data_IF_830559547994
#
_entry.id   IF_830559547994
#
_cell.length_a   1.000
_cell.length_b   1.000
_cell.length_c   1.000
_cell.angle_alpha   90.00
_cell.angle_beta   90.00
_cell.angle_gamma   90.00
#
_symmetry.space_group_name_H-M   'P 1'
#
loop_
_entity.id
_entity.type
_entity.pdbx_description
1 polymer ?
#
# COMPACT_ATOMS: atom_id res chain seq x y z
N UNK A 1 -2.87 8.31 -5.72
CA UNK A 1 -2.06 8.02 -6.84
C UNK A 1 -2.91 7.39 -8.11
N UNK A 2 -2.41 6.81 -9.45
CA UNK A 2 -3.08 5.79 -9.80
C UNK A 2 -2.05 5.07 -10.82
N UNK A 3 -2.31 4.20 -10.50
CA UNK A 3 -1.46 2.91 -11.44
C UNK A 3 -2.11 2.88 -12.79
N UNK A 4 -0.80 2.94 -13.65
CA UNK A 4 -1.21 2.90 -15.05
C UNK A 4 -0.34 1.94 -15.64
N UNK A 5 0.06 1.42 -15.01
CA UNK A 5 1.46 0.14 -15.73
C UNK A 5 2.45 -0.51 -14.32
N UNK A 6 2.85 -1.70 -15.19
CA UNK A 6 3.17 -2.86 -14.44
C UNK A 6 4.44 -1.88 -13.66
N UNK A 7 5.18 -1.16 -13.73
CA UNK A 7 6.54 -0.86 -13.29
C UNK A 7 6.15 0.16 -12.08
N UNK A 8 4.94 0.79 -12.58
CA UNK A 8 3.94 1.72 -10.97
C UNK A 8 3.53 0.58 -9.84
N UNK A 9 2.87 -0.14 -10.60
CA UNK A 9 2.29 -1.51 -9.86
C UNK A 9 3.48 -2.28 -8.89
N UNK A 10 4.75 -2.59 -9.27
CA UNK A 10 5.58 -2.94 -8.93
C UNK A 10 6.37 -1.84 -7.53
N UNK A 11 6.39 -0.39 -7.83
CA UNK A 11 6.88 0.51 -7.05
C UNK A 11 6.32 0.37 -6.13
N UNK A 12 4.56 0.06 -5.74
CA UNK A 12 3.25 0.82 -5.29
C UNK A 12 3.38 -0.78 -4.20
N UNK A 13 3.64 -1.85 -4.82
CA UNK A 13 3.88 -3.58 -3.73
C UNK A 13 4.99 -3.15 -3.01
N UNK A 14 6.37 -2.55 -3.54
CA UNK A 14 7.12 -2.44 -2.79
C UNK A 14 7.34 -1.22 -1.40
N UNK A 15 6.41 -0.07 -1.54
CA UNK A 15 5.86 1.02 -0.82
C UNK A 15 5.28 0.14 0.34
N UNK A 16 3.94 -0.34 -0.02
CA UNK A 16 3.38 -1.18 0.76
C UNK A 16 4.00 -2.50 2.05
N UNK A 17 4.96 -3.01 0.94
CA UNK A 17 5.80 -3.86 1.84
C UNK A 17 6.52 -3.24 3.34
N UNK A 18 7.37 -2.35 2.62
CA UNK A 18 7.87 -1.57 3.75
C UNK A 18 7.15 -0.60 4.78
N UNK A 19 6.01 -0.56 3.79
CA UNK A 19 5.55 0.00 5.16
C UNK A 19 4.47 -0.61 6.35
N UNK A 20 4.24 -1.94 5.92
CA UNK A 20 3.80 -3.50 6.44
C UNK A 20 5.48 -3.63 7.88
N UNK A 21 6.41 -4.00 7.28
CA UNK A 21 8.02 -3.22 7.83
C UNK A 21 7.46 -2.83 9.09
N UNK A 22 7.66 -1.42 8.91
CA UNK A 22 7.44 -0.84 10.07
C UNK A 22 6.17 -1.10 11.02
N UNK A 23 5.21 -1.12 10.48
CA UNK A 23 3.88 -1.56 11.34
C UNK A 23 4.59 -3.00 12.15
N UNK A 24 5.21 -4.25 11.38
CA UNK A 24 5.66 -4.85 12.02
C UNK A 24 6.74 -4.42 13.32
N UNK A 25 7.54 -3.88 13.14
CA UNK A 25 8.34 -3.37 13.85
C UNK A 25 7.70 -2.86 15.13
N UNK A 26 7.01 -1.56 15.45
CA UNK A 26 6.41 -0.77 15.98
C UNK A 26 5.75 -1.70 16.81
N UNK A 27 5.02 -2.91 16.58
CA UNK A 27 4.27 -3.51 16.80
C UNK A 27 5.08 -4.53 18.08
N UNK A 28 6.81 -4.86 17.69
CA UNK A 28 7.28 -5.36 19.47
C UNK A 28 7.81 -3.71 19.74
N UNK A 29 8.02 -3.04 19.26
CA UNK A 29 9.11 -1.57 19.47
C UNK A 29 7.87 -0.74 20.59
N UNK A 30 6.63 -0.73 20.85
CA UNK A 30 5.76 0.28 21.11
C UNK A 30 5.22 -0.81 22.48
N UNK A 31 5.62 -0.22 23.66
CA UNK A 31 4.55 -1.02 24.69
C UNK A 31 3.12 -0.22 25.28
N UNK A 32 3.41 1.05 24.91
CA UNK A 32 1.90 1.53 25.27
C UNK A 32 0.90 1.22 24.04
N UNK A 33 -0.12 0.90 24.37
CA UNK A 33 -1.05 0.22 23.23
C UNK A 33 -1.82 1.33 22.49
N UNK A 34 -1.89 2.88 23.34
CA UNK A 34 -2.44 4.50 22.81
C UNK A 34 -1.38 5.09 21.53
N UNK A 35 -0.33 4.64 22.67
CA UNK A 35 1.17 4.86 21.38
C UNK A 35 0.69 4.53 20.29
N UNK A 36 0.93 3.27 20.05
CA UNK A 36 1.02 1.84 19.04
C UNK A 36 0.06 2.42 18.15
N UNK A 37 -1.27 2.29 18.71
CA UNK A 37 -2.66 2.76 17.45
C UNK A 37 -2.33 4.13 16.74
N UNK A 38 -1.53 5.42 17.79
CA UNK A 38 -1.20 6.73 17.10
C UNK A 38 -0.06 6.72 15.84
N UNK A 39 1.23 5.77 16.18
CA UNK A 39 2.13 5.61 15.23
C UNK A 39 1.46 4.68 14.05
N UNK A 40 1.26 3.45 14.19
CA UNK A 40 0.13 2.67 13.17
C UNK A 40 -0.77 3.44 12.37
N UNK A 41 -1.59 3.89 12.81
CA UNK A 41 -3.03 4.78 11.88
C UNK A 41 -2.63 5.05 10.42
N UNK A 42 -1.44 6.06 10.74
CA UNK A 42 -1.17 6.61 9.17
C UNK A 42 -0.72 6.06 7.88
N UNK A 43 0.36 4.83 8.67
CA UNK A 43 0.58 3.28 7.73
C UNK A 43 -0.56 2.74 7.18
N UNK A 44 -1.35 2.45 8.26
CA UNK A 44 -2.26 1.66 8.06
C UNK A 44 -3.20 2.03 7.07
N UNK A 45 -3.63 3.71 6.97
CA UNK A 45 -4.57 4.23 6.22
C UNK A 45 -3.26 4.19 4.76
N UNK A 46 -2.36 4.73 4.86
CA UNK A 46 -2.06 4.27 3.39
C UNK A 46 -1.48 3.05 2.58
N UNK A 47 -1.49 1.96 3.72
CA UNK A 47 -1.38 0.91 2.99
C UNK A 47 -3.25 0.18 2.63
N UNK A 48 -3.82 0.31 3.31
CA UNK A 48 -5.36 0.27 2.36
C UNK A 48 -5.63 1.16 1.43
N UNK A 49 -5.31 2.25 1.00
CA UNK A 49 -5.66 3.62 -0.14
C UNK A 49 -4.66 2.64 -1.37
N UNK A 50 -3.62 2.26 -0.57
CA UNK A 50 -2.30 1.50 -1.93
C UNK A 50 -3.15 0.29 -2.38
N UNK A 51 -3.52 -0.65 -1.35
CA UNK A 51 -3.97 -1.65 -1.76
C UNK A 51 -5.06 -1.87 -2.65
N UNK A 52 -6.12 -0.68 -2.49
CA UNK A 52 -7.42 -0.29 -3.49
C UNK A 52 -6.99 -0.29 -4.62
N UNK A 53 -6.10 0.99 -5.02
CA UNK A 53 -5.34 1.27 -6.14
C UNK A 53 -4.50 -0.07 -6.77
N UNK A 54 -3.81 -0.97 -6.03
CA UNK A 54 -3.44 -2.28 -7.13
C UNK A 54 -4.36 -3.48 -7.08
N UNK A 55 -5.35 -3.37 -6.48
CA UNK A 55 -6.95 -4.09 -6.78
C UNK A 55 -7.19 -3.87 -7.58
N UNK A 56 -7.53 -2.50 -8.23
CA UNK A 56 -8.06 -1.44 -9.48
C UNK A 56 -7.71 -1.86 -10.51
N UNK A 57 -6.45 -2.12 -10.79
CA UNK A 57 -5.34 -2.02 -11.44
C UNK A 57 -5.37 -3.33 -11.98
N UNK A 58 -5.16 -4.57 -10.88
CA UNK A 58 -4.82 -6.29 -11.33
C UNK A 58 -6.50 -6.43 -11.66
N UNK A 59 -7.82 -5.77 -11.60
CA UNK A 59 -8.43 -6.04 -12.15
C UNK A 59 -8.53 -5.98 -13.55
N UNK A 60 -7.95 -5.32 -13.98
CA UNK A 60 -7.73 -4.59 -15.48
C UNK A 60 -7.24 -6.09 -16.17
N UNK A 61 -7.49 -6.03 -17.35
CA UNK A 61 -7.04 -6.89 -18.43
C UNK A 61 -6.09 -5.94 -18.98
N UNK A 62 -4.99 -6.76 -19.20
CA UNK A 62 -3.46 -5.84 -20.02
C UNK A 62 -4.26 -5.14 -21.35
N UNK A 63 -4.91 -5.62 -22.04
CA UNK A 63 -5.57 -5.12 -23.21
C UNK A 63 -6.35 -3.84 -23.26
N UNK A 64 -7.16 -3.57 -21.93
CA UNK A 64 -7.47 -2.47 -21.38
C UNK A 64 -6.70 -1.53 -20.92
N UNK A 65 -5.99 -1.89 -20.08
CA UNK A 65 -4.99 -0.91 -19.43
C UNK A 65 -4.32 -0.08 -20.55
N UNK A 66 -3.95 -0.98 -21.62
CA UNK A 66 -3.27 0.28 -22.77
C UNK A 66 -4.09 1.36 -23.50
N UNK A 67 -5.40 0.71 -23.53
CA UNK A 67 -6.41 1.51 -24.62
C UNK A 67 -6.98 2.34 -23.87
N UNK A 68 -7.12 3.15 -22.78
CA UNK A 68 -7.62 4.23 -22.25
C UNK A 68 -6.74 4.96 -22.60
N UNK A 69 -6.02 6.05 -23.45
CA UNK A 69 -5.33 6.95 -23.49
C UNK A 69 -6.44 7.81 -24.39
#
# INVERSE_FOLDING_TARGET
>A
MMIVNDRELHAMLERIRHFQEQVAQLRIAEANPANFRLSVSGFLTEIDRMQLEVREYLSLHPADATANR
#
